data_IF_611290342707
#
_entry.id   IF_611290342707
#
_cell.length_a   1.000
_cell.length_b   1.000
_cell.length_c   1.000
_cell.angle_alpha   90.00
_cell.angle_beta   90.00
_cell.angle_gamma   90.00
#
_symmetry.space_group_name_H-M   'P 1'
#
loop_
_entity.id
_entity.type
_entity.pdbx_description
1 polymer ?
#
# COMPACT_ATOMS: atom_id res chain seq x y z
N UNK A 1 -11.27 49.93 17.51
CA UNK A 1 -12.47 48.60 17.79
C UNK A 1 -13.02 47.61 16.20
N UNK A 2 -14.01 48.25 15.57
CA UNK A 2 -14.69 47.69 14.79
C UNK A 2 -13.63 46.79 13.37
N UNK A 3 -12.76 47.49 13.13
CA UNK A 3 -11.64 47.42 12.65
C UNK A 3 -11.07 46.00 12.50
N UNK A 4 -11.07 45.96 13.99
CA UNK A 4 -10.09 44.51 14.37
C UNK A 4 -11.33 42.95 14.88
N UNK A 5 -12.31 43.73 15.15
CA UNK A 5 -13.34 42.47 15.53
C UNK A 5 -13.60 41.81 14.09
N UNK A 6 -13.90 42.69 13.18
CA UNK A 6 -14.28 41.94 11.67
C UNK A 6 -12.78 41.27 10.69
N UNK A 7 -11.42 41.93 11.10
CA UNK A 7 -10.28 41.23 11.14
C UNK A 7 -10.19 39.70 12.00
N UNK A 8 -11.04 39.60 13.28
CA UNK A 8 -10.88 38.53 13.92
C UNK A 8 -11.81 37.29 13.56
N UNK A 9 -13.47 37.85 13.17
CA UNK A 9 -14.28 37.40 12.59
C UNK A 9 -13.59 36.60 11.48
N UNK A 10 -13.05 37.27 10.20
CA UNK A 10 -12.61 36.88 8.93
C UNK A 10 -11.83 35.46 9.33
N UNK A 11 -10.29 35.76 10.08
CA UNK A 11 -9.63 34.93 10.19
C UNK A 11 -10.30 33.47 11.14
N UNK A 12 -11.36 34.29 12.20
CA UNK A 12 -11.79 32.48 12.29
C UNK A 12 -12.80 32.03 11.75
N UNK A 13 -13.17 32.73 10.48
CA UNK A 13 -14.29 32.09 9.41
C UNK A 13 -13.19 31.07 8.67
N UNK A 14 -11.90 31.85 8.25
CA UNK A 14 -10.86 31.12 7.35
C UNK A 14 -10.30 30.24 8.63
N UNK A 15 -10.25 30.00 9.63
CA UNK A 15 -9.81 28.73 10.22
C UNK A 15 -10.81 27.61 10.32
N UNK A 16 -12.07 28.30 10.91
CA UNK A 16 -13.43 27.02 10.52
C UNK A 16 -13.70 26.61 9.26
N UNK A 17 -13.19 26.94 7.96
CA UNK A 17 -13.39 26.70 6.65
C UNK A 17 -11.93 25.83 6.25
N UNK A 18 -11.15 25.93 6.76
CA UNK A 18 -9.83 24.79 6.42
C UNK A 18 -10.66 23.47 6.75
N UNK A 19 -10.90 22.51 5.40
CA UNK A 19 -10.85 21.43 5.87
C UNK A 19 -9.85 21.44 6.20
N UNK A 20 -10.02 19.96 7.31
CA UNK A 20 -9.62 19.05 8.18
C UNK A 20 -9.57 18.15 6.56
N UNK A 21 -8.29 17.88 6.05
CA UNK A 21 -7.55 17.14 4.90
C UNK A 21 -7.53 16.05 5.68
N UNK A 22 -8.55 15.38 6.08
CA UNK A 22 -8.32 13.51 6.27
C UNK A 22 -7.59 12.99 5.03
N UNK A 23 -6.60 12.23 5.20
CA UNK A 23 -5.96 11.47 4.32
C UNK A 23 -7.18 11.17 3.95
N UNK A 24 -7.72 11.25 2.85
CA UNK A 24 -8.89 10.45 1.72
C UNK A 24 -8.19 9.52 0.95
N UNK A 25 -8.54 8.15 1.27
CA UNK A 25 -7.95 6.87 0.36
C UNK A 25 -8.08 7.60 -0.82
N UNK A 26 -7.16 6.98 -1.80
CA UNK A 26 -6.47 7.35 -3.22
C UNK A 26 -7.31 6.03 -4.29
N UNK A 27 -8.34 4.90 -3.20
CA UNK A 27 -9.15 4.24 -4.14
C UNK A 27 -10.05 3.71 -3.30
N UNK A 28 -11.27 3.08 -3.56
CA UNK A 28 -12.61 3.12 -3.33
C UNK A 28 -12.83 1.45 -3.30
N UNK A 29 -13.06 0.54 -1.88
CA UNK A 29 -13.47 -0.76 -2.07
C UNK A 29 -14.66 -1.03 -2.26
N UNK A 30 -14.27 -2.25 -3.75
CA UNK A 30 -15.97 -2.72 -4.43
C UNK A 30 -16.13 -3.77 -3.62
N UNK A 31 -17.19 -4.47 -4.74
CA UNK A 31 -17.52 -6.16 -3.85
C UNK A 31 -16.37 -7.21 -3.70
N UNK A 32 -16.77 -7.91 -2.66
CA UNK A 32 -15.86 -9.08 -2.12
C UNK A 32 -16.52 -10.37 -2.76
N UNK A 33 -15.85 -11.00 -2.62
CA UNK A 33 -15.68 -12.28 -3.22
C UNK A 33 -15.06 -13.24 -2.09
N UNK A 34 -15.80 -14.30 -2.17
CA UNK A 34 -15.05 -15.12 -0.92
C UNK A 34 -14.60 -16.38 -1.77
N UNK A 35 -12.99 -16.84 -1.10
CA UNK A 35 -12.65 -18.35 -1.77
C UNK A 35 -12.89 -19.65 -0.98
N UNK A 36 -13.68 -19.36 0.12
CA UNK A 36 -14.49 -20.72 0.17
C UNK A 36 -14.87 -20.20 1.91
N UNK A 37 -15.71 -21.15 2.56
CA UNK A 37 -16.35 -20.77 3.62
C UNK A 37 -14.77 -20.96 5.44
N UNK A 38 -15.06 -19.90 6.34
CA UNK A 38 -14.45 -19.49 6.85
C UNK A 38 -13.06 -18.50 6.80
N UNK A 39 -12.05 -19.53 7.58
CA UNK A 39 -10.95 -18.66 8.27
C UNK A 39 -10.32 -20.03 6.97
N UNK A 40 -9.69 -19.34 6.01
CA UNK A 40 -8.18 -19.83 5.23
C UNK A 40 -7.03 -19.85 5.39
N UNK A 41 -6.78 -19.24 6.69
CA UNK A 41 -5.34 -18.24 6.70
C UNK A 41 -4.01 -18.69 5.66
N UNK A 42 -4.68 -18.01 4.68
CA UNK A 42 -4.14 -17.76 3.77
C UNK A 42 -2.82 -16.60 3.92
N UNK A 43 -1.28 -17.19 3.92
CA UNK A 43 -0.50 -16.47 3.98
C UNK A 43 -0.02 -15.33 3.09
N UNK A 44 0.22 -15.71 1.95
CA UNK A 44 0.82 -14.96 1.08
C UNK A 44 -0.08 -15.34 -0.60
N UNK A 45 0.45 -14.72 -1.90
CA UNK A 45 0.36 -15.02 -3.10
C UNK A 45 1.58 -15.10 -3.76
N UNK A 46 1.40 -15.08 -5.11
CA UNK A 46 2.36 -14.63 -6.14
C UNK A 46 1.48 -14.79 -7.45
N UNK A 47 1.99 -13.68 -8.21
CA UNK A 47 1.55 -13.95 -9.45
C UNK A 47 2.11 -14.03 -10.71
N UNK A 48 1.28 -14.57 -12.09
CA UNK A 48 2.28 -15.16 -12.56
C UNK A 48 3.03 -13.58 -14.01
N UNK A 49 4.27 -14.38 -14.33
CA UNK A 49 4.93 -13.40 -14.98
C UNK A 49 3.96 -12.61 -16.01
N UNK A 50 3.01 -13.19 -16.80
CA UNK A 50 2.11 -12.81 -17.56
C UNK A 50 0.61 -12.29 -17.00
N UNK A 51 0.68 -11.98 -15.67
CA UNK A 51 -0.13 -11.40 -14.85
C UNK A 51 -1.47 -12.14 -14.69
N UNK A 52 -1.87 -12.77 -15.50
CA UNK A 52 -2.99 -14.10 -15.97
C UNK A 52 -3.60 -14.64 -14.79
N UNK A 53 -2.78 -15.03 -13.90
CA UNK A 53 -2.78 -16.07 -13.17
C UNK A 53 -2.34 -15.58 -11.27
N UNK A 54 -2.80 -15.75 -10.32
CA UNK A 54 -2.42 -15.95 -9.23
C UNK A 54 -2.72 -16.87 -8.45
N UNK A 55 -1.57 -17.17 -7.75
CA UNK A 55 -1.49 -18.66 -6.98
C UNK A 55 -1.85 -18.18 -5.58
N UNK A 56 -2.88 -18.07 -4.69
CA UNK A 56 -2.75 -17.93 -3.05
C UNK A 56 -2.24 -19.42 -2.56
N UNK A 57 -1.82 -19.45 -1.30
CA UNK A 57 -1.27 -20.34 -0.21
C UNK A 57 -1.49 -19.98 0.93
N UNK A 58 -1.44 -20.95 1.76
CA UNK A 58 -1.29 -20.47 3.31
C UNK A 58 -1.54 -22.37 3.99
N UNK A 59 -2.19 -21.86 5.36
CA UNK A 59 -2.32 -23.13 6.28
C UNK A 59 -2.83 -24.14 5.95
N UNK A 60 -2.58 -25.50 6.62
CA UNK A 60 -3.00 -26.79 6.23
C UNK A 60 -2.94 -27.33 4.72
N UNK A 61 -1.93 -26.90 4.07
CA UNK A 61 -1.37 -26.80 2.42
C UNK A 61 -2.76 -25.92 1.32
N UNK A 62 -3.58 -24.85 2.02
CA UNK A 62 -4.43 -24.44 0.99
C UNK A 62 -3.62 -23.58 0.46
N UNK A 63 -4.04 -24.32 -1.00
CA UNK A 63 -3.62 -23.74 -2.19
C UNK A 63 -4.86 -23.48 -3.71
N UNK A 64 -4.74 -22.25 -3.68
CA UNK A 64 -6.17 -21.39 -4.58
C UNK A 64 -5.21 -20.96 -6.11
N UNK A 65 -5.56 -21.60 -7.04
CA UNK A 65 -5.49 -20.74 -7.86
C UNK A 65 -6.91 -20.03 -8.79
N UNK A 66 -6.27 -18.51 -9.07
CA UNK A 66 -7.01 -17.81 -9.22
C UNK A 66 -6.64 -16.79 -10.73
N UNK A 67 -7.96 -16.50 -11.46
CA UNK A 67 -7.90 -15.94 -12.38
C UNK A 67 -7.87 -14.33 -12.28
N UNK A 68 -6.32 -13.88 -12.70
CA UNK A 68 -6.34 -12.12 -12.06
C UNK A 68 -7.26 -11.36 -12.54
N UNK A 69 -7.70 -11.58 -14.07
CA UNK A 69 -9.51 -10.50 -14.36
C UNK A 69 -10.53 -11.11 -14.17
N UNK A 70 -10.71 -12.34 -13.85
CA UNK A 70 -12.17 -13.11 -12.87
C UNK A 70 -12.07 -13.79 -12.22
N UNK A 71 -11.46 -13.18 -11.00
CA UNK A 71 -11.43 -13.93 -9.42
C UNK A 71 -12.49 -14.93 -8.97
N UNK A 72 -13.13 -14.58 -9.51
CA UNK A 72 -14.71 -15.82 -9.20
C UNK A 72 -14.56 -17.05 -9.89
N UNK A 73 -13.42 -17.02 -11.02
CA UNK A 73 -13.28 -18.17 -11.67
C UNK A 73 -11.88 -18.55 -10.29
N UNK A 74 -11.91 -18.73 -9.69
CA UNK A 74 -10.85 -19.46 -8.77
C UNK A 74 -11.42 -21.02 -8.37
N UNK A 75 -10.16 -22.04 -8.07
CA UNK A 75 -10.34 -22.91 -7.52
C UNK A 75 -9.82 -23.56 -6.53
N UNK A 76 -9.83 -24.32 -5.74
CA UNK A 76 -9.02 -24.57 -4.56
C UNK A 76 -8.95 -26.14 -4.97
N UNK A 77 -7.20 -26.13 -4.95
CA UNK A 77 -6.45 -27.54 -5.22
C UNK A 77 -6.19 -28.42 -4.64
N UNK A 78 -6.40 -29.39 -4.34
CA UNK A 78 -6.67 -30.28 -3.25
C UNK A 78 -4.57 -30.97 -3.44
N UNK A 79 -4.30 -30.55 -1.99
CA UNK A 79 -2.90 -31.18 -1.95
C UNK A 79 -3.39 -32.21 -0.06
N UNK A 80 -2.92 -33.36 0.18
CA UNK A 80 -2.98 -34.14 1.60
C UNK A 80 -2.06 -33.86 2.51
N UNK A 81 -1.37 -32.75 2.35
CA UNK A 81 -0.22 -32.35 3.08
C UNK A 81 -1.26 -31.61 4.84
N UNK A 82 -0.47 -31.42 5.85
CA UNK A 82 -0.54 -30.60 7.04
C UNK A 82 0.39 -29.69 7.42
N UNK A 83 0.79 -28.90 6.84
CA UNK A 83 1.43 -28.07 6.76
C UNK A 83 1.18 -26.63 6.37
N UNK A 84 1.84 -25.30 6.78
CA UNK A 84 1.93 -24.52 6.37
C UNK A 84 2.96 -24.17 5.15
N UNK A 85 2.24 -23.32 4.21
CA UNK A 85 2.45 -22.91 2.92
C UNK A 85 3.09 -21.45 3.11
N UNK A 86 4.11 -21.20 2.80
CA UNK A 86 4.89 -19.69 3.33
C UNK A 86 4.87 -18.77 2.23
N UNK A 87 5.60 -18.79 1.43
CA UNK A 87 5.78 -18.18 0.12
C UNK A 87 5.54 -19.64 -1.02
N UNK A 88 5.69 -18.59 -2.22
CA UNK A 88 5.13 -19.43 -3.77
C UNK A 88 6.22 -18.41 -4.68
N UNK A 89 6.39 -19.00 -5.73
CA UNK A 89 6.92 -18.04 -6.65
C UNK A 89 6.88 -19.29 -8.04
N UNK A 90 6.13 -18.56 -9.18
CA UNK A 90 5.99 -18.64 -10.63
C UNK A 90 7.71 -19.31 -11.36
N UNK A 91 7.65 -20.29 -12.42
CA UNK A 91 8.47 -20.43 -13.40
C UNK A 91 8.59 -19.21 -14.21
N UNK A 92 9.30 -18.77 -14.69
CA UNK A 92 9.74 -17.29 -15.96
C UNK A 92 9.07 -17.99 -16.63
N UNK A 93 9.15 -19.39 -17.08
CA UNK A 93 8.37 -20.18 -18.59
C UNK A 93 6.55 -20.14 -18.44
N UNK A 94 6.28 -20.09 -17.33
CA UNK A 94 4.78 -20.08 -16.93
C UNK A 94 4.23 -21.27 -17.01
N UNK A 95 5.04 -22.28 -16.83
CA UNK A 95 4.55 -24.05 -17.22
C UNK A 95 4.29 -24.57 -15.35
N UNK A 96 5.01 -24.08 -14.47
CA UNK A 96 4.88 -24.18 -12.90
C UNK A 96 5.62 -23.46 -11.72
N UNK A 97 4.74 -23.42 -11.11
CA UNK A 97 5.02 -22.91 -9.78
C UNK A 97 5.84 -23.90 -8.45
N UNK A 98 6.64 -23.35 -7.58
CA UNK A 98 6.95 -23.84 -6.61
C UNK A 98 6.21 -23.39 -5.31
N UNK A 99 5.95 -23.55 -4.51
CA UNK A 99 5.35 -23.11 -3.19
C UNK A 99 6.73 -23.95 -1.90
N UNK A 100 7.07 -22.90 -1.05
CA UNK A 100 7.54 -23.64 0.36
C UNK A 100 6.83 -23.42 1.44
N UNK A 101 7.60 -23.96 2.55
CA UNK A 101 6.90 -23.77 3.91
C UNK A 101 7.64 -24.90 5.32
N UNK A 102 6.54 -24.73 5.95
CA UNK A 102 7.06 -25.76 7.21
C UNK A 102 6.99 -26.79 7.00
N UNK A 103 8.44 -27.89 7.90
CA UNK A 103 9.00 -28.95 7.49
C UNK A 103 10.25 -29.18 6.63
N UNK A 104 10.36 -28.10 6.15
CA UNK A 104 11.14 -28.47 4.92
C UNK A 104 10.67 -28.72 3.27
N UNK A 105 9.72 -28.23 3.85
CA UNK A 105 8.46 -28.90 2.32
C UNK A 105 8.72 -28.20 1.41
N UNK A 106 8.75 -28.63 -0.31
CA UNK A 106 8.50 -27.61 -1.03
C UNK A 106 7.88 -28.59 -2.71
N UNK A 107 6.66 -27.82 -2.53
CA UNK A 107 5.97 -28.01 -3.45
C UNK A 107 6.28 -27.81 -5.05
N UNK A 108 5.80 -28.74 -5.77
CA UNK A 108 5.50 -28.12 -7.43
C UNK A 108 4.24 -28.08 -7.93
N UNK A 109 3.80 -27.34 -8.54
CA UNK A 109 2.46 -27.04 -9.57
C UNK A 109 2.94 -27.54 -10.43
N UNK A 110 1.80 -28.16 -11.21
CA UNK A 110 2.37 -27.59 -13.22
C UNK A 110 1.06 -27.21 -13.50
N UNK A 111 0.84 -25.94 -14.00
CA UNK A 111 -0.50 -25.35 -14.15
C UNK A 111 -1.41 -25.69 -15.38
N UNK A 112 -0.68 -26.47 -16.44
CA UNK A 112 -1.20 -27.59 -17.14
C UNK A 112 -2.75 -28.23 -17.19
N UNK A 113 -2.63 -28.46 -15.97
CA UNK A 113 -3.02 -29.60 -15.07
C UNK A 113 -3.49 -30.10 -13.68
N UNK A 114 -3.45 -28.48 -13.36
CA UNK A 114 -3.48 -27.66 -11.60
C UNK A 114 -2.47 -29.00 -11.21
N UNK A 115 -1.98 -30.11 -11.32
CA UNK A 115 -0.99 -30.99 -10.40
C UNK A 115 -0.38 -30.89 -9.53
N UNK A 116 -0.38 -31.06 -8.14
CA UNK A 116 0.84 -30.51 -7.20
C UNK A 116 1.73 -32.24 -7.14
N UNK A 117 2.61 -31.48 -7.08
CA UNK A 117 3.77 -32.94 -6.25
C UNK A 117 4.70 -31.90 -4.82
N UNK A 118 5.19 -33.52 -4.23
CA UNK A 118 5.98 -32.90 -3.41
C UNK A 118 7.84 -32.83 -4.56
N UNK A 119 7.96 -31.28 -4.68
CA UNK A 119 9.64 -31.31 -5.38
C UNK A 119 10.56 -31.57 -4.06
N UNK A 120 10.67 -31.24 -2.94
CA UNK A 120 11.95 -31.53 -2.07
C UNK A 120 10.67 -31.75 -0.31
N UNK A 121 11.83 -32.25 0.52
CA UNK A 121 11.18 -32.15 1.77
C UNK A 121 12.62 -32.22 2.65
N UNK A 122 11.77 -33.07 4.06
CA UNK A 122 12.98 -32.82 4.98
C UNK A 122 14.21 -33.86 5.17
N UNK A 123 14.05 -34.59 3.78
CA UNK A 123 15.32 -35.31 3.47
C UNK A 123 16.46 -34.45 2.63
N UNK A 124 15.97 -33.67 2.23
CA UNK A 124 16.83 -32.18 1.40
C UNK A 124 17.38 -31.22 2.65
N UNK A 125 16.13 -30.49 3.00
CA UNK A 125 16.04 -29.50 3.81
C UNK A 125 16.25 -29.59 5.42
N UNK A 126 16.57 -30.45 5.66
CA UNK A 126 15.92 -30.94 7.25
C UNK A 126 14.23 -30.65 7.20
N UNK A 127 14.41 -30.47 8.67
CA UNK A 127 12.96 -29.93 9.69
C UNK A 127 13.04 -28.50 9.50
N UNK A 128 13.17 -27.56 8.22
CA UNK A 128 13.53 -26.04 8.72
C UNK A 128 12.09 -25.33 7.86
N UNK A 129 11.88 -24.48 8.89
CA UNK A 129 11.26 -23.60 8.41
C UNK A 129 11.48 -22.85 7.23
N UNK A 130 10.65 -23.23 5.98
CA UNK A 130 11.23 -22.60 4.73
C UNK A 130 10.38 -21.15 4.65
N UNK A 131 10.54 -20.00 4.30
CA UNK A 131 10.30 -18.92 4.53
C UNK A 131 10.19 -17.70 3.32
N UNK A 132 10.61 -18.36 2.57
CA UNK A 132 10.63 -17.36 0.68
C UNK A 132 11.07 -17.78 -0.48
N UNK A 133 10.56 -17.79 -1.45
CA UNK A 133 11.29 -18.72 -2.64
C UNK A 133 11.44 -17.75 -3.52
N UNK A 134 12.03 -17.56 -5.04
CA UNK A 134 12.21 -16.99 -6.21
C UNK A 134 12.83 -17.55 -6.94
N UNK A 135 12.15 -17.47 -8.26
CA UNK A 135 13.14 -18.39 -9.19
C UNK A 135 14.09 -17.08 -9.96
N UNK A 136 15.40 -17.33 -10.17
CA UNK A 136 16.02 -16.34 -11.12
C UNK A 136 15.34 -16.50 -12.60
N UNK A 137 15.95 -14.90 -13.34
CA UNK A 137 15.20 -14.78 -14.36
C UNK A 137 15.02 -15.48 -15.55
N UNK A 138 16.13 -16.64 -15.79
CA UNK A 138 16.03 -17.35 -16.84
C UNK A 138 15.47 -18.90 -16.43
N UNK A 139 15.10 -18.65 -15.27
CA UNK A 139 14.11 -19.93 -14.69
C UNK A 139 15.10 -21.22 -14.09
N UNK A 140 16.35 -21.17 -14.78
CA UNK A 140 17.70 -22.01 -14.18
C UNK A 140 17.76 -22.47 -13.00
N UNK A 141 17.50 -21.89 -12.18
CA UNK A 141 17.89 -21.77 -10.41
C UNK A 141 16.60 -21.26 -9.84
N UNK A 142 15.84 -21.64 -8.78
CA UNK A 142 14.74 -21.36 -7.67
C UNK A 142 16.01 -20.94 -6.53
N UNK A 143 15.65 -19.69 -5.52
CA UNK A 143 16.74 -19.65 -4.32
C UNK A 143 15.43 -19.54 -3.24
N UNK A 144 15.44 -20.63 -2.16
CA UNK A 144 14.72 -21.05 -0.80
C UNK A 144 15.48 -20.76 0.12
N UNK A 145 15.10 -19.10 0.80
CA UNK A 145 15.34 -18.93 2.08
C UNK A 145 14.60 -19.53 3.34
N UNK A 146 15.51 -19.57 4.38
CA UNK A 146 14.37 -20.26 5.49
C UNK A 146 15.01 -19.54 6.72
N UNK A 147 14.74 -20.39 7.98
CA UNK A 147 15.12 -19.68 9.31
C UNK A 147 16.92 -19.83 9.63
N UNK A 148 17.33 -19.43 10.44
CA UNK A 148 18.34 -19.74 10.78
C UNK A 148 19.49 -19.31 9.64
N UNK A 149 19.14 -18.91 8.70
CA UNK A 149 19.95 -17.62 7.45
C UNK A 149 20.21 -19.02 6.00
N UNK A 150 19.26 -19.71 6.40
CA UNK A 150 19.79 -20.98 5.54
C UNK A 150 19.12 -20.60 3.72
N UNK A 151 20.27 -20.54 3.09
CA UNK A 151 19.70 -20.29 1.65
C UNK A 151 20.69 -21.39 0.66
N UNK A 152 19.29 -22.19 -0.46
CA UNK A 152 20.10 -23.39 -0.97
C UNK A 152 19.49 -22.53 -2.51
N UNK A 153 20.20 -22.88 -3.39
CA UNK A 153 19.89 -22.69 -5.01
C UNK A 153 19.38 -24.40 -5.09
N UNK A 154 18.12 -24.30 -5.71
CA UNK A 154 17.15 -25.02 -6.52
C UNK A 154 17.17 -25.51 -7.49
N UNK A 155 17.17 -26.28 -8.06
CA UNK A 155 16.18 -27.39 -9.32
C UNK A 155 16.15 -28.42 -9.39
N UNK A 156 15.46 -28.59 -10.43
CA UNK A 156 15.04 -30.39 -11.74
C UNK A 156 16.23 -30.57 -11.94
N UNK A 157 16.59 -31.73 -12.19
CA UNK A 157 17.71 -32.47 -13.05
C UNK A 157 16.97 -32.99 -14.12
N UNK A 158 17.64 -33.15 -15.32
CA UNK A 158 17.32 -33.78 -16.25
C UNK A 158 16.55 -35.23 -16.29
N UNK A 159 17.32 -35.96 -15.09
CA UNK A 159 16.60 -37.44 -14.66
C UNK A 159 15.40 -36.98 -13.97
N UNK A 160 14.91 -36.03 -13.90
CA UNK A 160 13.55 -36.23 -12.65
C UNK A 160 13.92 -36.35 -11.20
N UNK A 161 14.89 -35.93 -11.22
CA UNK A 161 15.84 -35.78 -9.71
C UNK A 161 15.63 -34.62 -9.45
N UNK A 162 16.43 -34.22 -7.98
CA UNK A 162 16.53 -32.82 -7.79
C UNK A 162 17.88 -32.16 -7.18
N UNK A 163 18.58 -30.97 -7.53
CA UNK A 163 19.70 -30.68 -7.09
C UNK A 163 19.55 -29.02 -5.99
N UNK A 164 19.52 -29.57 -5.08
CA UNK A 164 19.65 -28.79 -3.88
C UNK A 164 21.07 -28.55 -3.00
N UNK A 165 21.50 -27.32 -3.19
CA UNK A 165 23.09 -26.58 -2.79
C UNK A 165 22.87 -25.43 -1.76
N UNK A 166 23.58 -25.68 -0.68
CA UNK A 166 23.53 -24.42 0.57
C UNK A 166 24.34 -23.81 -0.47
N UNK A 167 24.20 -22.19 -0.26
CA UNK A 167 24.90 -21.49 -0.56
C UNK A 167 25.86 -20.77 0.70
N UNK A 168 27.17 -20.18 0.17
CA UNK A 168 28.02 -19.95 1.04
C UNK A 168 28.21 -18.93 1.80
N UNK A 169 28.46 -17.84 2.85
CA UNK A 169 28.05 -17.50 3.27
C UNK A 169 27.17 -16.26 3.86
N UNK A 170 26.50 -17.65 4.37
CA UNK A 170 24.85 -17.54 4.75
C UNK A 170 24.81 -16.92 6.03
N UNK A 171 24.13 -15.84 6.82
CA UNK A 171 23.46 -15.50 8.07
C UNK A 171 23.35 -16.40 8.93
N UNK A 172 22.69 -16.03 10.06
CA UNK A 172 22.39 -16.85 10.99
C UNK A 172 20.49 -16.30 11.77
N UNK A 173 20.21 -15.70 10.73
CA UNK A 173 18.68 -15.03 10.32
C UNK A 173 18.09 -15.61 9.64
N UNK A 174 16.62 -15.53 10.42
CA UNK A 174 15.35 -15.69 9.06
C UNK A 174 15.28 -15.04 7.93
N UNK A 175 15.50 -15.66 6.89
CA UNK A 175 15.84 -14.91 5.73
C UNK A 175 14.15 -14.44 5.28
N UNK A 176 14.02 -13.42 5.46
CA UNK A 176 12.25 -12.69 4.93
C UNK A 176 11.67 -12.47 3.76
N UNK A 177 12.63 -12.19 3.06
CA UNK A 177 12.20 -12.37 1.13
C UNK A 177 13.17 -12.36 0.37
N UNK A 178 12.38 -13.08 -0.76
CA UNK A 178 13.75 -13.07 -1.64
C UNK A 178 12.56 -12.66 -3.12
N UNK A 179 14.16 -11.87 -3.76
CA UNK A 179 13.02 -11.43 -5.03
C UNK A 179 14.50 -11.34 -6.56
N UNK A 180 14.03 -11.50 -7.39
CA UNK A 180 15.28 -12.08 -8.33
C UNK A 180 15.07 -10.68 -9.53
N UNK A 181 15.46 -10.06 -10.11
CA UNK A 181 15.70 -8.89 -11.48
C UNK A 181 15.47 -9.89 -12.77
N UNK A 182 14.56 -9.51 -12.83
CA UNK A 182 13.70 -10.38 -14.89
C UNK A 182 14.81 -9.69 -14.99
N UNK A 183 15.28 -10.70 -16.06
CA UNK A 183 16.49 -10.41 -17.35
C UNK A 183 18.09 -10.62 -16.97
N UNK A 184 17.91 -10.71 -15.88
CA UNK A 184 19.36 -10.80 -14.88
C UNK A 184 19.39 -11.92 -13.80
N UNK A 185 20.36 -12.74 -14.15
CA UNK A 185 20.23 -14.02 -12.77
C UNK A 185 21.11 -13.60 -11.47
N UNK A 186 20.27 -12.39 -11.32
CA UNK A 186 20.67 -11.96 -9.78
C UNK A 186 19.52 -11.12 -8.64
N UNK A 187 19.49 -11.81 -7.99
CA UNK A 187 18.35 -11.60 -6.69
C UNK A 187 19.03 -11.23 -5.58
N UNK A 188 17.73 -10.16 -4.86
CA UNK A 188 18.27 -9.49 -3.73
C UNK A 188 17.75 -10.08 -2.70
N UNK A 189 18.06 -10.34 -1.50
CA UNK A 189 17.47 -10.75 -0.47
C UNK A 189 16.89 -9.94 0.88
N UNK A 190 16.26 -10.12 1.50
CA UNK A 190 16.47 -9.82 2.88
C UNK A 190 16.33 -10.56 4.35
N UNK A 191 16.92 -10.58 5.46
CA UNK A 191 17.13 -10.94 6.99
C UNK A 191 16.51 -10.16 8.01
N UNK A 192 15.77 -10.99 8.53
CA UNK A 192 15.30 -10.01 9.38
C UNK A 192 16.42 -10.33 10.51
N UNK A 193 16.63 -8.86 11.01
CA UNK A 193 17.98 -8.26 11.66
C UNK A 193 19.12 -8.39 11.03
N UNK A 194 19.37 -9.27 10.11
CA UNK A 194 20.53 -10.04 9.23
C UNK A 194 21.23 -8.91 7.94
N UNK A 195 20.28 -8.03 7.88
CA UNK A 195 20.29 -7.31 6.48
C UNK A 195 20.07 -7.60 5.23
N UNK A 196 20.26 -6.79 4.28
CA UNK A 196 20.28 -6.93 3.08
C UNK A 196 21.08 -7.77 2.43
N UNK A 197 20.93 -8.98 1.44
CA UNK A 197 22.06 -9.62 0.47
C UNK A 197 21.98 -9.42 -1.13
N UNK A 198 22.74 -9.94 -1.73
CA UNK A 198 22.36 -9.92 -3.36
C UNK A 198 23.56 -10.96 -3.73
N UNK A 199 22.25 -12.11 -4.45
CA UNK A 199 23.04 -13.23 -4.92
C UNK A 199 23.41 -13.27 -6.12
N UNK A 200 24.53 -13.21 -6.86
CA UNK A 200 25.13 -12.70 -7.70
C UNK A 200 24.75 -14.03 -8.88
N UNK A 201 25.38 -13.60 -10.24
CA UNK A 201 25.10 -14.67 -11.55
C UNK A 201 25.71 -15.50 -11.53
N UNK A 202 27.19 -16.03 -10.16
CA UNK A 202 27.75 -17.09 -10.06
C UNK A 202 27.10 -17.76 -8.94
N UNK A 203 26.52 -17.48 -8.22
CA UNK A 203 25.60 -18.08 -6.89
C UNK A 203 26.09 -17.78 -5.84
N UNK A 204 27.08 -16.46 -5.74
CA UNK A 204 27.50 -16.15 -4.65
C UNK A 204 26.91 -15.11 -3.89
N UNK A 205 26.50 -14.79 -2.52
CA UNK A 205 26.20 -14.49 -1.79
C UNK A 205 26.67 -13.20 -1.00
N UNK A 206 26.32 -12.13 -1.25
CA UNK A 206 27.09 -10.32 -0.70
C UNK A 206 26.47 -10.38 0.09
N UNK A 207 26.53 -9.68 1.31
CA UNK A 207 25.40 -8.63 2.10
C UNK A 207 26.00 -7.25 2.08
N UNK A 208 25.01 -6.22 1.53
CA UNK A 208 25.18 -5.21 1.15
C UNK A 208 24.75 -3.92 2.32
N UNK A 209 24.48 -4.42 3.18
CA UNK A 209 24.07 -3.20 4.13
C UNK A 209 22.66 -3.74 5.37
N UNK A 210 21.87 -2.76 5.35
CA UNK A 210 20.65 -2.70 6.09
C UNK A 210 20.46 -3.13 7.42
N UNK A 211 21.86 -4.01 8.07
CA UNK A 211 21.60 -4.64 9.47
C UNK A 211 20.67 -4.21 10.43
N UNK A 212 20.22 -5.42 11.25
CA UNK A 212 19.53 -4.52 12.59
C UNK A 212 18.48 -4.25 12.11
N UNK A 213 17.78 -3.89 11.01
CA UNK A 213 16.27 -3.63 10.94
C UNK A 213 15.70 -4.40 10.52
N UNK A 214 14.31 -4.67 11.15
CA UNK A 214 13.26 -6.10 11.10
C UNK A 214 12.85 -5.98 9.78
N UNK A 215 13.59 -6.70 8.59
CA UNK A 215 13.27 -6.78 7.67
C UNK A 215 12.34 -7.48 7.48
N UNK A 216 11.16 -7.29 6.38
CA UNK A 216 10.26 -8.53 6.10
C UNK A 216 9.53 -8.76 5.02
N UNK A 217 10.06 -8.62 3.68
CA UNK A 217 10.13 -8.75 2.43
C UNK A 217 10.81 -8.01 1.08
N UNK A 218 11.13 -8.11 0.30
CA UNK A 218 11.46 -7.44 -0.81
C UNK A 218 11.10 -7.98 -2.01
N UNK A 219 10.64 -6.55 -3.25
CA UNK A 219 10.48 -7.16 -4.66
C UNK A 219 11.65 -6.44 -5.76
N UNK A 220 12.12 -6.87 -6.90
CA UNK A 220 12.72 -6.30 -7.77
C UNK A 220 11.77 -5.86 -8.70
N UNK A 221 12.01 -4.54 -9.15
CA UNK A 221 10.98 -4.23 -10.49
C UNK A 221 11.59 -4.64 -11.68
N UNK A 222 11.31 -4.45 -12.44
CA UNK A 222 11.25 -4.71 -13.90
C UNK A 222 11.78 -3.75 -15.34
N UNK A 223 12.37 -2.84 -14.37
CA UNK A 223 12.38 -1.48 -15.06
C UNK A 223 14.07 -1.68 -15.66
N UNK A 224 14.01 -0.44 -16.65
CA UNK A 224 15.54 -0.16 -17.59
C UNK A 224 16.59 0.06 -15.93
N UNK A 225 16.16 0.81 -15.02
CA UNK A 225 17.28 0.47 -13.78
C UNK A 225 16.91 -0.45 -12.90
N UNK A 226 17.84 -1.57 -12.34
CA UNK A 226 18.25 -2.39 -12.15
C UNK A 226 17.60 -2.16 -10.50
N UNK A 227 16.89 -2.06 -9.81
CA UNK A 227 16.07 -1.76 -9.00
C UNK A 227 15.30 -2.42 -7.58
N UNK A 228 15.98 -2.77 -6.72
CA UNK A 228 15.06 -3.85 -5.79
C UNK A 228 14.67 -2.27 -4.60
N UNK A 229 13.26 -2.76 -3.68
CA UNK A 229 12.88 -2.12 -2.75
C UNK A 229 12.73 -3.31 -1.69
N UNK A 230 12.94 -3.09 -0.34
CA UNK A 230 12.98 -4.03 0.69
C UNK A 230 12.27 -3.28 1.76
N UNK A 231 11.39 -3.48 2.20
CA UNK A 231 10.35 -3.29 3.55
C UNK A 231 10.38 -3.82 4.94
N UNK A 232 10.81 -2.96 6.10
CA UNK A 232 10.71 -3.35 7.44
C UNK A 232 9.49 -3.35 8.00
N UNK A 233 9.04 -4.33 8.97
CA UNK A 233 8.18 -4.00 10.44
C UNK A 233 7.90 -2.57 10.72
N UNK A 234 9.07 -1.72 10.98
CA UNK A 234 8.73 -0.27 11.79
C UNK A 234 8.81 0.73 10.95
N UNK A 235 8.13 0.11 9.45
CA UNK A 235 7.75 1.67 8.38
C UNK A 235 8.91 1.82 8.26
N UNK A 236 9.98 0.97 7.68
CA UNK A 236 11.61 1.39 7.35
C UNK A 236 11.43 0.85 5.45
N UNK A 237 11.65 1.51 4.46
CA UNK A 237 11.92 1.46 3.41
C UNK A 237 13.53 1.49 3.57
N UNK A 238 13.92 0.39 2.17
CA UNK A 238 15.36 0.86 1.58
C UNK A 238 15.22 0.86 0.05
N UNK A 239 15.52 1.36 -0.75
CA UNK A 239 15.72 1.18 -2.23
C UNK A 239 17.40 0.93 -2.29
N UNK A 240 17.64 0.18 -3.49
CA UNK A 240 18.36 -0.55 -3.96
C UNK A 240 18.93 -0.70 -5.33
N UNK A 241 19.35 0.14 -5.64
CA UNK A 241 19.95 -0.17 -6.94
C UNK A 241 21.26 -0.91 -7.39
N UNK A 242 21.11 -2.01 -7.98
CA UNK A 242 21.67 -2.88 -8.39
C UNK A 242 23.01 -2.88 -9.39
N UNK A 243 24.44 -3.18 -9.13
CA UNK A 243 25.45 -3.10 -9.99
C UNK A 243 25.45 -4.05 -10.69
N UNK A 244 24.48 -4.37 -11.36
CA UNK A 244 24.92 -5.59 -12.33
C UNK A 244 25.82 -6.22 -12.80
N UNK A 245 26.84 -5.35 -13.21
CA UNK A 245 27.55 -5.57 -13.95
C UNK A 245 29.16 -6.22 -13.15
N UNK A 246 29.08 -6.05 -11.52
CA UNK A 246 29.62 -6.29 -10.28
C UNK A 246 28.85 -6.15 -9.17
N UNK A 247 27.67 -7.25 -9.09
CA UNK A 247 27.00 -7.23 -7.83
C UNK A 247 27.79 -7.53 -6.61
N UNK A 248 28.63 -7.97 -6.31
CA UNK A 248 28.93 -7.75 -4.89
C UNK A 248 29.65 -6.15 -4.77
N UNK A 249 29.84 -5.14 -5.62
CA UNK A 249 30.23 -3.54 -5.54
C UNK A 249 28.48 -2.97 -4.83
N UNK A 250 27.55 -3.64 -5.21
CA UNK A 250 26.27 -3.34 -4.48
C UNK A 250 26.40 -2.88 -3.11
N UNK A 251 25.90 -1.94 -2.81
CA UNK A 251 25.77 -1.26 -1.04
C UNK A 251 24.43 -0.53 -0.83
N UNK A 252 23.90 -0.89 0.17
CA UNK A 252 22.37 -0.06 0.85
C UNK A 252 23.59 1.35 1.75
N UNK A 253 23.03 2.29 1.88
CA UNK A 253 23.84 3.23 2.88
C UNK A 253 22.98 4.22 3.41
N UNK A 254 23.17 4.22 4.47
CA UNK A 254 22.36 5.10 5.83
C UNK A 254 21.11 5.97 4.68
N UNK A 255 21.41 6.90 3.84
CA UNK A 255 20.51 7.77 2.97
C UNK A 255 19.33 6.89 2.33
N UNK A 256 19.93 5.54 1.97
CA UNK A 256 18.75 5.12 1.14
C UNK A 256 17.98 3.81 1.60
N UNK A 257 18.14 3.81 3.40
CA UNK A 257 17.09 3.72 4.07
C UNK A 257 16.38 4.82 4.83
N UNK A 258 15.02 4.64 4.78
CA UNK A 258 14.03 6.12 5.04
C UNK A 258 12.95 5.31 6.12
N UNK A 259 12.83 5.84 7.52
CA UNK A 259 11.94 5.92 7.82
C UNK A 259 10.55 6.44 7.49
N UNK A 260 9.53 5.79 7.31
CA UNK A 260 7.84 6.30 6.69
C UNK A 260 7.21 7.10 7.91
N UNK A 261 7.18 8.49 7.30
CA UNK A 261 6.05 9.12 8.80
C UNK A 261 4.84 9.62 8.47
N UNK A 262 4.02 9.76 9.47
CA UNK A 262 2.58 9.58 9.33
C UNK A 262 2.17 8.80 8.71
N UNK A 263 2.54 7.43 8.68
CA UNK A 263 2.10 6.36 8.52
C UNK A 263 1.73 5.29 9.99
N UNK A 264 0.75 4.40 9.89
CA UNK A 264 0.26 3.81 11.56
C UNK A 264 0.32 2.13 11.39
N UNK A 265 0.81 1.21 12.17
CA UNK A 265 0.81 -0.32 11.99
C UNK A 265 1.92 -0.92 11.78
N UNK A 266 2.32 -2.09 11.04
CA UNK A 266 3.31 -2.84 10.68
C UNK A 266 3.28 -3.59 9.08
N UNK A 267 4.66 -2.96 8.55
CA UNK A 267 4.30 -3.30 7.35
C UNK A 267 4.54 -4.99 6.81
N UNK A 268 3.92 -5.68 6.20
CA UNK A 268 3.35 -6.84 5.87
C UNK A 268 3.99 -7.74 4.96
N UNK A 269 3.91 -7.11 4.00
CA UNK A 269 4.36 -7.67 2.59
C UNK A 269 4.20 -6.45 0.94
N UNK A 270 5.50 -6.94 0.45
CA UNK A 270 5.22 -5.70 -0.70
C UNK A 270 4.64 -6.79 -1.93
N UNK A 271 4.20 -5.88 -3.23
CA UNK A 271 3.85 -6.67 -4.39
C UNK A 271 4.16 -5.21 -5.54
N UNK A 272 4.64 -5.91 -6.57
CA UNK A 272 4.66 -4.85 -7.78
C UNK A 272 3.10 -4.22 -8.07
N UNK A 273 3.19 -3.53 -8.12
CA UNK A 273 1.50 -2.87 -8.91
C UNK A 273 2.18 -2.40 -10.63
N UNK A 274 3.05 -2.01 -10.77
CA UNK A 274 3.44 -1.44 -12.40
C UNK A 274 4.91 -1.25 -12.22
N UNK A 275 5.48 -0.97 -13.22
CA UNK A 275 6.89 0.06 -13.27
C UNK A 275 7.16 0.83 -12.44
N UNK A 276 7.75 0.78 -11.17
CA UNK A 276 8.42 1.88 -10.46
C UNK A 276 7.06 2.29 -9.01
N UNK A 277 5.93 0.97 -9.40
CA UNK A 277 5.15 1.20 -8.46
C UNK A 277 4.75 -0.01 -7.49
N UNK A 278 5.12 -0.02 -5.84
CA UNK A 278 4.85 -1.15 -5.55
C UNK A 278 3.91 -0.70 -4.45
N UNK A 279 2.73 -1.62 -3.97
CA UNK A 279 1.87 -1.77 -2.88
C UNK A 279 2.27 -2.48 -1.56
N UNK A 280 2.51 -1.48 -0.58
CA UNK A 280 2.85 -2.11 0.57
C UNK A 280 1.59 -2.45 1.75
N UNK A 281 1.75 -3.42 1.70
CA UNK A 281 0.57 -4.27 3.31
C UNK A 281 0.93 -3.76 4.31
N UNK A 282 -0.28 -3.58 4.93
CA UNK A 282 -0.06 -3.02 6.45
C UNK A 282 -0.98 -4.13 7.19
N UNK A 283 -0.41 -4.15 8.63
CA UNK A 283 -1.03 -4.88 9.54
C UNK A 283 -1.74 -3.53 10.77
N UNK A 284 -2.89 -3.34 11.15
CA UNK A 284 -3.84 -4.90 11.12
C UNK A 284 -4.17 -4.69 9.82
N UNK A 285 -4.64 -3.19 9.36
CA UNK A 285 -5.22 -3.41 8.16
C UNK A 285 -4.94 -1.92 7.24
N UNK A 286 -4.46 -1.95 6.08
CA UNK A 286 -4.02 -0.95 5.41
C UNK A 286 -3.33 -1.23 3.72
N UNK A 287 -3.21 -0.41 2.63
CA UNK A 287 -2.50 -0.36 1.52
C UNK A 287 -1.61 1.32 1.45
N UNK A 288 -0.07 1.04 1.18
CA UNK A 288 0.45 1.98 0.85
C UNK A 288 0.98 1.96 -0.74
N UNK A 289 0.77 2.97 -1.38
CA UNK A 289 1.55 2.89 -2.48
C UNK A 289 3.10 3.51 -2.27
N UNK A 290 3.52 2.53 -2.99
CA UNK A 290 5.31 3.91 -3.12
C UNK A 290 5.83 3.60 -4.39
N UNK A 291 5.70 4.90 -5.05
CA UNK A 291 6.50 5.26 -6.20
C UNK A 291 7.98 5.57 -5.70
N UNK A 292 8.86 4.47 -6.50
CA UNK A 292 10.52 4.50 -6.28
C UNK A 292 11.12 5.65 -7.05
N UNK A 293 10.15 5.93 -8.07
CA UNK A 293 10.72 7.15 -9.18
C UNK A 293 10.96 8.10 -8.52
N UNK A 294 10.04 8.57 -7.84
CA UNK A 294 9.32 10.06 -6.73
C UNK A 294 10.07 10.01 -5.55
N UNK A 295 10.54 8.63 -5.08
CA UNK A 295 11.01 8.52 -3.84
C UNK A 295 10.16 8.83 -2.49
N UNK A 296 8.27 8.42 -3.04
CA UNK A 296 6.90 9.16 -2.24
C UNK A 296 6.89 7.86 -1.87
N UNK A 297 5.98 7.60 -0.35
CA UNK A 297 4.76 6.88 -0.08
C UNK A 297 3.35 7.58 0.40
N UNK A 298 2.44 6.71 -0.51
CA UNK A 298 0.91 7.67 0.03
C UNK A 298 -0.25 6.53 0.41
N UNK A 299 -0.85 7.11 1.31
CA UNK A 299 -2.02 6.53 1.87
C UNK A 299 -2.72 5.76 0.64
N UNK A 300 -2.98 4.38 0.47
CA UNK A 300 -4.47 3.75 -0.43
C UNK A 300 -5.39 4.04 0.01
N UNK A 301 -4.95 2.95 1.48
CA UNK A 301 -6.25 2.70 2.02
C UNK A 301 -5.85 2.40 3.89
N UNK A 302 -6.54 3.00 4.88
CA UNK A 302 -6.49 3.02 5.90
C UNK A 302 -7.99 2.25 7.13
N UNK A 303 -7.77 1.72 8.08
CA UNK A 303 -8.95 1.56 8.83
C UNK A 303 -9.69 2.02 9.02
N UNK A 304 -9.90 3.57 8.63
CA UNK A 304 -10.76 3.90 8.63
C UNK A 304 -11.81 3.84 7.73
N UNK A 305 -10.96 3.84 6.20
CA UNK A 305 -11.99 3.29 4.98
C UNK A 305 -12.39 2.20 4.69
N UNK A 306 -11.42 1.17 5.45
CA UNK A 306 -12.27 -0.43 5.63
C UNK A 306 -14.14 -0.22 6.12
N UNK A 307 -13.80 0.28 7.25
CA UNK A 307 -15.36 0.46 8.31
C UNK A 307 -16.46 1.60 7.36
N UNK A 308 -15.54 2.63 6.67
CA UNK A 308 -16.57 3.62 5.91
C UNK A 308 -17.20 2.74 4.58
N UNK A 309 -16.21 2.09 3.66
CA UNK A 309 -16.84 1.15 2.76
C UNK A 309 -17.57 -0.27 3.28
N UNK A 310 -18.04 -0.16 4.59
CA UNK A 310 -18.69 -1.69 4.86
C UNK A 310 -18.39 -2.81 4.37
N UNK A 311 -17.24 -3.59 3.28
CA UNK A 311 -17.36 -4.63 2.99
C UNK A 311 -16.91 -5.96 3.96
N UNK A 312 -16.62 -6.02 5.12
CA UNK A 312 -16.42 -6.90 6.19
C UNK A 312 -15.20 -7.20 6.36
N UNK A 313 -14.08 -6.37 5.86
CA UNK A 313 -12.82 -6.92 6.02
C UNK A 313 -11.90 -6.28 6.96
N UNK A 314 -12.06 -5.31 8.00
CA UNK A 314 -11.36 -4.19 8.68
C UNK A 314 -11.11 -5.24 9.80
N UNK A 315 -11.37 -6.51 9.88
CA UNK A 315 -10.85 -7.45 11.19
C UNK A 315 -9.49 -8.34 10.18
N UNK A 316 -9.39 -8.03 8.85
CA UNK A 316 -8.93 -9.10 8.11
C UNK A 316 -7.24 -8.50 7.59
N UNK A 317 -6.22 -9.15 7.61
CA UNK A 317 -4.82 -8.72 7.09
C UNK A 317 -5.16 -8.99 5.85
N UNK A 318 -4.41 -7.52 5.28
CA UNK A 318 -3.90 -8.11 3.67
C UNK A 318 -2.73 -8.17 3.93
N UNK A 319 -2.92 -9.56 2.91
CA UNK A 319 -1.41 -10.75 2.47
C UNK A 319 -1.21 -10.33 1.03
N UNK A 320 -2.01 -9.74 0.22
CA UNK A 320 -1.28 -9.74 -1.21
C UNK A 320 -2.35 -8.90 -2.15
N UNK A 321 -1.85 -8.21 -3.08
CA UNK A 321 -2.19 -7.64 -3.87
C UNK A 321 -1.89 -7.79 -5.61
N UNK A 322 -3.10 -7.42 -6.37
CA UNK A 322 -2.75 -7.01 -8.36
C UNK A 322 -3.29 -6.65 -8.52
N UNK A 323 -2.44 -5.62 -9.72
CA UNK A 323 -3.44 -4.62 -10.79
C UNK A 323 -3.93 -5.53 -11.75
N UNK A 324 -5.39 -4.59 -11.66
CA UNK A 324 -5.88 -4.80 -13.43
C UNK A 324 -5.56 -3.68 -14.41
N UNK A 325 -5.15 -2.61 -13.44
CA UNK A 325 -4.73 -1.08 -14.04
C UNK A 325 -4.54 -0.04 -13.28
N UNK A 326 -3.97 1.14 -14.01
CA UNK A 326 -4.06 2.26 -12.78
C UNK A 326 -4.83 2.47 -11.78
N UNK A 327 -4.79 2.30 -10.67
CA UNK A 327 -5.29 2.25 -9.26
C UNK A 327 -6.82 1.63 -9.31
N UNK A 328 -6.53 0.26 -10.37
CA UNK A 328 -7.62 -0.54 -10.21
C UNK A 328 -6.97 -2.12 -10.17
N UNK A 329 -7.71 -3.04 -9.24
CA UNK A 329 -6.82 -3.90 -9.14
C UNK A 329 -7.48 -5.16 -8.05
N UNK A 330 -7.57 -6.17 -7.76
CA UNK A 330 -7.79 -6.83 -5.74
C UNK A 330 -6.91 -7.08 -5.28
N UNK A 331 -7.25 -7.19 -3.86
CA UNK A 331 -6.69 -7.14 -2.59
C UNK A 331 -7.22 -8.53 -2.29
N UNK A 332 -6.49 -9.83 -1.67
CA UNK A 332 -6.69 -11.06 -0.87
C UNK A 332 -6.48 -10.52 0.99
N UNK A 333 -7.25 -11.32 1.04
CA UNK A 333 -6.90 -11.08 2.75
C UNK A 333 -6.70 -12.34 3.35
N UNK A 334 -6.54 -12.78 4.51
CA UNK A 334 -5.99 -13.88 5.28
C UNK A 334 -6.77 -14.76 5.53
N UNK A 335 -8.31 -14.72 5.24
CA UNK A 335 -9.64 -15.44 5.85
C UNK A 335 -9.80 -15.91 3.97
N UNK A 336 -9.27 -15.32 2.87
CA UNK A 336 -9.56 -15.53 1.79
C UNK A 336 -10.67 -14.47 1.21
N UNK A 337 -10.82 -13.33 1.87
CA UNK A 337 -11.92 -12.67 0.68
C UNK A 337 -10.76 -12.14 0.03
N UNK A 338 -11.36 -11.65 -1.34
CA UNK A 338 -10.82 -11.30 -2.26
C UNK A 338 -11.95 -9.55 -2.75
N UNK A 339 -11.51 -8.78 -2.94
CA UNK A 339 -11.83 -7.66 -2.56
C UNK A 339 -11.24 -6.35 -3.84
N UNK A 340 -12.18 -5.80 -4.52
CA UNK A 340 -11.60 -5.04 -6.00
C UNK A 340 -11.66 -3.61 -5.13
N UNK A 341 -10.71 -3.00 -5.77
CA UNK A 341 -10.41 -1.66 -5.55
C UNK A 341 -10.26 -0.92 -6.85
N UNK A 342 -10.70 0.01 -6.91
CA UNK A 342 -10.88 0.58 -8.21
C UNK A 342 -10.43 2.70 -7.42
N UNK A 343 -10.42 3.55 -8.52
CA UNK A 343 -10.29 5.15 -8.44
C UNK A 343 -11.72 5.21 -7.72
N UNK A 344 -11.60 6.35 -6.80
CA UNK A 344 -12.73 7.59 -6.10
C UNK A 344 -13.47 8.02 -7.02
N UNK A 345 -15.06 7.34 -7.34
CA UNK A 345 -15.70 8.53 -7.92
C UNK A 345 -15.86 9.98 -7.55
N UNK A 346 -14.88 10.61 -8.37
CA UNK A 346 -15.17 12.17 -8.04
C UNK A 346 -16.00 12.67 -8.08
N UNK A 347 -17.02 12.37 -8.44
CA UNK A 347 -18.66 13.18 -9.03
C UNK A 347 -19.33 12.75 -7.43
N UNK A 348 -19.20 12.10 -6.64
CA UNK A 348 -20.25 12.21 -5.25
C UNK A 348 -19.45 13.43 -4.80
N UNK A 349 -18.12 13.87 -4.40
CA UNK A 349 -17.61 14.41 -3.31
C UNK A 349 -17.84 16.06 -4.18
N UNK A 350 -17.58 16.21 -5.48
CA UNK A 350 -17.74 17.33 -5.83
C UNK A 350 -19.12 18.08 -6.09
N UNK A 351 -20.14 17.54 -5.93
CA UNK A 351 -21.52 17.93 -5.31
C UNK A 351 -21.75 18.64 -4.19
N UNK A 352 -20.50 18.19 -2.88
CA UNK A 352 -20.77 18.81 -1.64
C UNK A 352 -20.02 20.11 -1.49
N UNK A 353 -19.18 19.85 -2.31
CA UNK A 353 -17.84 20.95 -2.47
C UNK A 353 -19.01 21.97 -3.44
N UNK A 354 -19.02 21.64 -4.14
CA UNK A 354 -20.25 23.00 -5.30
C UNK A 354 -21.35 23.01 -4.33
N UNK A 355 -22.07 22.73 -3.53
CA UNK A 355 -22.80 23.15 -2.45
C UNK A 355 -22.49 24.22 -1.50
N UNK A 356 -20.89 23.85 -1.29
CA UNK A 356 -20.60 24.90 -0.34
C UNK A 356 -19.80 25.96 -0.87
N UNK A 357 -19.59 25.60 -1.78
CA UNK A 357 -18.73 27.10 -2.89
C UNK A 357 -20.07 27.97 -2.89
N UNK A 358 -20.99 27.54 -3.81
CA UNK A 358 -22.60 27.93 -4.28
C UNK A 358 -23.09 28.67 -2.97
N UNK A 359 -22.84 27.95 -1.38
CA UNK A 359 -23.65 28.84 -0.09
C UNK A 359 -22.58 29.63 0.10
N UNK A 360 -21.46 29.89 0.14
CA UNK A 360 -19.91 31.08 0.16
C UNK A 360 -20.36 32.17 -0.46
N UNK A 361 -20.09 31.79 -1.97
CA UNK A 361 -20.48 32.69 -3.09
C UNK A 361 -22.03 33.40 -2.71
N UNK A 362 -22.82 33.08 -2.89
CA UNK A 362 -23.98 33.44 -2.65
C UNK A 362 -24.52 34.05 -1.40
N UNK A 363 -23.94 33.99 -0.01
CA UNK A 363 -23.68 34.60 1.26
C UNK A 363 -23.44 35.66 1.30
N UNK A 364 -21.63 35.52 0.24
CA UNK A 364 -20.59 36.48 0.09
C UNK A 364 -21.47 37.99 -0.88
N UNK A 365 -21.95 37.16 -1.64
CA UNK A 365 -22.87 38.08 -2.75
C UNK A 365 -24.14 38.73 -1.86
N UNK A 366 -24.82 38.51 -1.04
CA UNK A 366 -25.64 38.85 -0.21
C UNK A 366 -25.34 39.80 0.71
N UNK A 367 -24.22 39.57 1.33
CA UNK A 367 -23.86 40.58 2.17
C UNK A 367 -22.87 41.95 1.49
N UNK A 368 -22.30 41.58 0.27
CA UNK A 368 -21.61 42.96 -0.99
C UNK A 368 -22.86 43.12 -0.51
N UNK A 369 -23.89 43.11 -1.59
CA UNK A 369 -25.60 43.64 -2.11
C UNK A 369 -25.83 44.43 -0.41
N UNK A 370 -26.13 44.19 0.86
CA UNK A 370 -26.65 44.20 1.42
C UNK A 370 -25.59 45.70 2.09
N UNK A 371 -24.80 45.24 2.14
CA UNK A 371 -23.45 46.67 2.55
C UNK A 371 -23.34 47.78 1.78
N UNK A 372 -23.77 47.63 0.45
CA UNK A 372 -23.94 48.27 -0.82
C UNK A 372 -25.22 49.58 -0.50
N UNK A 373 -26.11 48.60 -0.21
CA UNK A 373 -27.76 49.31 -0.14
C UNK A 373 -27.32 49.73 1.24
N UNK A 374 -26.80 49.23 2.35
CA UNK A 374 -26.18 50.59 3.50
C UNK A 374 -25.78 51.37 3.42
N UNK A 375 -24.53 51.80 2.58
CA UNK A 375 -24.41 52.51 2.50
C UNK A 375 -24.70 53.64 1.64
N UNK A 376 -25.47 53.61 0.94
CA UNK A 376 -26.22 54.28 -0.32
C UNK A 376 -27.77 54.62 0.05
N UNK A 377 -28.14 53.82 1.21
CA UNK A 377 -29.62 54.38 1.61
C UNK A 377 -29.16 55.43 3.37
N UNK A 378 -29.40 56.19 3.25
CA UNK A 378 -28.98 57.19 4.89
C UNK A 378 -30.31 56.44 5.77
N UNK A 379 -31.37 56.40 5.61
CA UNK A 379 -32.08 55.19 6.20
C UNK A 379 -31.84 54.24 6.73
N UNK A 380 -31.35 53.64 5.52
CA UNK A 380 -30.95 52.38 6.36
C UNK A 380 -29.74 52.15 7.16
N UNK A 381 -28.30 53.52 6.90
CA UNK A 381 -27.60 53.20 7.53
C UNK A 381 -28.12 53.70 9.17
N UNK A 382 -28.64 54.54 9.06
CA UNK A 382 -29.03 55.08 10.61
C UNK A 382 -29.67 53.86 11.45
N UNK A 383 -30.90 53.36 10.48
CA UNK A 383 -31.17 51.79 11.66
C UNK A 383 -30.31 50.77 12.03
N UNK A 384 -29.43 50.42 11.08
CA UNK A 384 -28.20 49.76 11.43
C UNK A 384 -27.63 50.19 12.51
N UNK A 385 -27.23 51.47 12.38
CA UNK A 385 -26.10 52.28 13.53
C UNK A 385 -26.70 52.08 14.81
N UNK A 386 -28.39 52.28 15.06
CA UNK A 386 -28.91 52.17 16.26
C UNK A 386 -29.10 50.77 17.06
N UNK A 387 -29.10 49.83 16.01
CA UNK A 387 -29.22 48.53 16.10
C UNK A 387 -27.87 47.41 16.57
N UNK A 388 -26.94 47.86 15.96
CA UNK A 388 -25.97 47.37 16.15
C UNK A 388 -24.31 48.06 16.40
N UNK A 389 -24.63 49.39 16.17
CA UNK A 389 -23.83 50.38 16.49
C UNK A 389 -23.32 50.46 18.14
N UNK A 390 -22.13 51.65 18.13
CA UNK A 390 -21.42 51.68 19.34
C UNK A 390 -22.26 52.88 20.38
N UNK A 391 -22.27 52.41 21.31
CA UNK A 391 -22.83 53.74 22.13
C UNK A 391 -22.80 55.33 21.84
N UNK A 392 -21.60 55.42 21.81
CA UNK A 392 -21.41 57.04 20.88
C UNK A 392 -21.95 56.91 19.36
N UNK A 393 -21.74 56.07 18.64
CA UNK A 393 -22.78 56.21 17.41
C UNK A 393 -24.38 56.40 17.62
N UNK A 394 -24.74 55.22 18.31
CA UNK A 394 -26.39 55.51 18.60
C UNK A 394 -26.98 57.19 18.72
N UNK A 395 -25.97 57.59 20.01
CA UNK A 395 -26.04 58.87 20.71
C UNK A 395 -25.83 59.92 19.69
N UNK A 396 -24.95 59.53 18.37
CA UNK A 396 -24.78 60.81 17.38
C UNK A 396 -26.06 60.83 16.35
N UNK A 397 -26.50 59.28 16.13
CA UNK A 397 -27.62 58.82 15.55
C UNK A 397 -28.82 59.51 15.58
N UNK A 398 -28.87 59.71 17.08
CA UNK A 398 -30.14 59.96 17.92
C UNK A 398 -30.25 61.80 17.30
N UNK A 399 -28.86 62.44 17.87
CA UNK A 399 -28.40 63.74 18.13
C UNK A 399 -28.95 64.47 16.56
N UNK A 400 -28.46 63.74 15.79
CA UNK A 400 -28.73 64.03 14.46
C UNK A 400 -30.22 64.29 13.85
N UNK A 401 -30.94 63.28 14.23
CA UNK A 401 -32.25 63.09 13.95
C UNK A 401 -33.13 64.15 15.14
N UNK A 402 -33.12 64.56 16.24
CA UNK A 402 -33.46 65.94 16.93
C UNK A 402 -32.99 66.83 16.46
N UNK A 403 -32.05 67.13 15.61
CA UNK A 403 -31.51 68.44 15.15
C UNK A 403 -32.20 68.50 13.85
N UNK A 404 -32.53 67.40 13.04
CA UNK A 404 -33.82 67.65 11.81
C UNK A 404 -35.43 67.44 11.94
N UNK A 405 -35.60 66.89 13.17
CA UNK A 405 -37.12 67.23 13.43
C UNK A 405 -36.93 68.50 13.94
N UNK A 406 -36.37 69.17 14.94
CA UNK A 406 -36.13 70.62 14.85
C UNK A 406 -35.93 71.72 13.98
N UNK A 407 -35.65 71.15 12.78
CA UNK A 407 -35.46 72.40 11.66
C UNK A 407 -36.75 71.88 10.73
N UNK A 408 -37.54 70.37 10.76
CA UNK A 408 -38.86 70.33 9.81
C UNK A 408 -40.03 71.31 11.15
N UNK A 409 -39.87 71.45 12.13
CA UNK A 409 -40.76 72.10 12.69
C UNK A 409 -40.78 73.52 13.22
N UNK A 410 -40.08 73.92 12.20
CA UNK A 410 -40.00 75.38 12.28
C UNK A 410 -40.16 76.18 10.86
N UNK A 411 -40.23 75.35 9.51
CA UNK A 411 -40.62 75.60 8.49
C UNK A 411 -42.23 75.41 8.37
#
# INVERSE_FOLDING_TARGET
MHRDIARALVGLSIILLAPSSLAQSTVELGGTISLGEGDLGIEGISVSDNQDLILAHGANSGIFLIDSNSPENSSHIEWSGDYSLLDSSFHPGGETAIMVGEGGNVLRMTLANSSIEQAGGPSIFGDTLLTSVSWNGDGSWAYIGGEDGWIWRFRGTSDGGIEAIVLENRGDRVISGISCLKGYNICAITSTLGGIGIIDHEHGLHWIGGFGTPWVDIVCHSSEVPECVAISSDLTIASIVVVVSEPSETRVFDNDIVQLQGFVGAMTGIEVQSDGISLISLAPFGLIEHDKEAGRSFHWLDNIDAVEFDVGISDQRIVGTWGSGFFEGWLITDRGSLVSFGPVDQNEDNSMLEIWIGIIILGGATLLVASLMASSSPKLSNWLTKRIGSEEERKDVLRKERRQSRKKGRA
#
